data_IF_351032963612
#
_entry.id   IF_351032963612
#
_cell.length_a   1.000
_cell.length_b   1.000
_cell.length_c   1.000
_cell.angle_alpha   90.00
_cell.angle_beta   90.00
_cell.angle_gamma   90.00
#
_symmetry.space_group_name_H-M   'P 1'
#
loop_
_entity.id
_entity.type
_entity.pdbx_description
1 polymer ?
#
# COMPACT_ATOMS: atom_id res chain seq x y z
N UNK A 1 10.52 -15.76 2.23
CA UNK A 1 8.81 -14.88 2.16
C UNK A 1 8.15 -13.76 1.50
N UNK A 2 7.33 -13.48 0.76
CA UNK A 2 7.24 -12.51 -0.49
C UNK A 2 5.91 -12.06 0.40
N UNK A 3 6.37 -10.95 1.46
CA UNK A 3 5.66 -10.45 2.30
C UNK A 3 4.64 -9.30 1.61
N UNK A 4 5.10 -8.27 0.68
CA UNK A 4 4.45 -7.56 0.15
C UNK A 4 3.28 -8.37 -1.08
N UNK A 5 2.18 -7.61 -0.90
CA UNK A 5 1.23 -8.03 -1.91
C UNK A 5 0.62 -6.68 -3.08
N UNK A 6 0.59 -7.35 -4.56
CA UNK A 6 0.25 -6.51 -5.70
C UNK A 6 -1.00 -6.65 -6.38
N UNK A 7 -2.09 -5.80 -6.50
CA UNK A 7 -2.93 -6.64 -7.96
C UNK A 7 -3.07 -5.50 -8.83
N UNK A 8 -3.87 -5.52 -9.44
CA UNK A 8 -4.04 -4.25 -10.18
C UNK A 8 -4.75 -3.45 -9.78
N UNK A 9 -5.00 -2.82 -8.47
CA UNK A 9 -5.76 -1.89 -7.90
C UNK A 9 -5.05 -1.08 -7.03
N UNK A 10 -3.97 -1.65 -5.85
CA UNK A 10 -3.18 -1.46 -4.99
C UNK A 10 -2.22 -2.47 -4.54
N UNK A 11 -1.42 -2.07 -3.28
CA UNK A 11 -0.16 -2.53 -2.75
C UNK A 11 -0.56 -2.63 -1.44
N UNK A 12 -0.04 -3.42 -0.81
CA UNK A 12 0.04 -3.70 0.61
C UNK A 12 1.40 -3.91 0.98
N UNK A 13 2.62 -3.28 1.64
CA UNK A 13 3.95 -3.15 2.18
C UNK A 13 4.10 -3.45 3.19
N UNK A 14 4.77 -3.92 4.06
CA UNK A 14 5.46 -3.93 5.43
C UNK A 14 7.11 -3.47 5.21
N UNK A 15 7.08 -2.52 5.82
CA UNK A 15 8.34 -1.93 5.43
C UNK A 15 8.96 -1.84 7.19
N UNK A 16 10.50 -2.24 7.56
CA UNK A 16 10.70 -2.05 8.30
C UNK A 16 11.84 -0.65 8.53
N UNK A 17 11.05 0.55 8.75
CA UNK A 17 11.48 2.01 8.22
C UNK A 17 12.91 2.58 8.89
N UNK A 18 13.71 2.93 8.34
CA UNK A 18 15.32 3.61 9.03
C UNK A 18 14.43 5.19 9.75
N UNK A 19 15.17 5.18 10.79
CA UNK A 19 15.01 6.34 11.53
C UNK A 19 15.21 7.75 10.65
N UNK A 20 16.43 6.87 9.71
CA UNK A 20 16.75 8.35 9.02
C UNK A 20 15.89 8.80 7.57
N UNK A 21 14.47 8.03 7.65
CA UNK A 21 13.29 8.25 6.70
C UNK A 21 11.92 8.71 7.60
N UNK A 22 11.70 9.53 6.61
CA UNK A 22 10.36 9.49 7.19
C UNK A 22 9.15 8.99 6.18
N UNK A 23 7.81 8.79 6.48
CA UNK A 23 6.83 7.76 6.15
C UNK A 23 6.89 8.58 4.23
N UNK A 24 6.62 9.63 4.44
CA UNK A 24 6.63 10.40 2.91
C UNK A 24 7.47 10.41 2.29
N UNK A 25 8.93 10.10 2.38
CA UNK A 25 10.30 10.00 1.44
C UNK A 25 10.24 8.53 1.19
N UNK A 26 9.53 7.59 2.04
CA UNK A 26 10.30 6.27 1.63
C UNK A 26 8.82 5.62 0.34
N UNK A 27 7.37 6.41 0.52
CA UNK A 27 6.36 6.39 -0.48
C UNK A 27 7.21 6.91 -1.48
N UNK A 28 6.91 7.96 -1.52
CA UNK A 28 7.89 8.84 -3.02
C UNK A 28 9.06 7.67 -3.42
N UNK A 29 9.81 7.52 -2.61
CA UNK A 29 11.05 6.62 -3.55
C UNK A 29 10.21 5.17 -3.96
N UNK A 30 8.96 4.58 -3.17
CA UNK A 30 8.62 3.30 -3.55
C UNK A 30 7.47 3.65 -4.97
N UNK A 31 6.83 4.73 -4.84
CA UNK A 31 5.89 4.91 -5.98
C UNK A 31 6.90 5.63 -7.31
N UNK A 32 7.66 6.40 -7.07
CA UNK A 32 8.80 7.39 -8.13
C UNK A 32 9.50 6.12 -8.63
N UNK A 33 9.90 5.50 -8.11
CA UNK A 33 11.47 4.62 -8.30
C UNK A 33 10.47 3.25 -9.32
N UNK A 34 9.21 2.73 -8.58
CA UNK A 34 8.69 1.99 -9.10
C UNK A 34 7.92 2.16 -10.73
N UNK A 35 6.79 3.58 -10.56
CA UNK A 35 6.56 4.57 -11.80
C UNK A 35 7.87 4.42 -12.86
N UNK A 36 9.09 4.77 -12.48
CA UNK A 36 9.86 5.09 -13.35
C UNK A 36 10.35 3.89 -14.08
N UNK A 37 10.38 2.57 -13.44
CA UNK A 37 11.48 1.52 -14.19
C UNK A 37 9.81 1.05 -14.82
N UNK A 38 8.79 0.80 -14.13
CA UNK A 38 7.49 0.43 -14.99
C UNK A 38 7.60 0.70 -16.14
N UNK A 39 7.62 2.35 -16.68
CA UNK A 39 7.20 2.73 -17.44
C UNK A 39 8.34 2.65 -18.67
N UNK A 40 9.80 2.91 -17.74
CA UNK A 40 10.77 3.02 -18.95
C UNK A 40 10.94 1.50 -19.67
N UNK A 41 11.00 0.20 -18.92
CA UNK A 41 10.91 -1.15 -19.27
C UNK A 41 9.48 -1.40 -20.43
N UNK A 42 8.69 -0.55 -20.09
CA UNK A 42 7.33 -1.04 -20.78
C UNK A 42 6.70 -1.88 -20.55
N UNK A 43 6.85 -2.16 -19.67
CA UNK A 43 6.38 -3.65 -18.97
C UNK A 43 4.25 -3.50 -18.80
N UNK A 44 3.77 -2.02 -19.17
CA UNK A 44 2.31 -2.22 -19.31
C UNK A 44 2.14 -1.42 -20.50
N UNK A 45 1.06 -2.05 -21.27
CA UNK A 45 0.72 -1.25 -22.55
C UNK A 45 -0.19 0.90 -21.69
N UNK A 46 0.14 1.79 -22.38
CA UNK A 46 0.34 2.93 -21.77
C UNK A 46 1.37 3.28 -20.32
N UNK A 47 0.53 4.40 -19.97
CA UNK A 47 1.70 4.66 -19.03
C UNK A 47 1.10 4.55 -17.36
N UNK A 48 2.24 3.17 -16.62
CA UNK A 48 1.67 3.30 -15.09
C UNK A 48 2.26 4.90 -14.21
N UNK A 49 1.15 5.03 -13.59
CA UNK A 49 0.77 5.78 -12.47
C UNK A 49 0.36 5.66 -11.55
N UNK A 50 0.56 6.18 -9.83
CA UNK A 50 0.03 5.92 -8.71
C UNK A 50 -0.80 6.55 -8.37
N UNK A 51 -2.09 6.58 -7.85
CA UNK A 51 -3.08 7.27 -6.64
C UNK A 51 -2.21 8.16 -5.81
N UNK A 52 -2.65 9.64 -5.88
CA UNK A 52 -1.77 10.74 -5.60
C UNK A 52 -1.97 10.19 -3.83
N UNK A 53 -2.46 9.64 -3.20
CA UNK A 53 -2.56 9.52 -1.65
C UNK A 53 -1.59 7.92 -1.27
N UNK A 54 -1.77 7.74 -0.17
CA UNK A 54 -0.95 6.29 0.64
C UNK A 54 -2.01 6.03 2.13
N UNK A 55 -1.86 5.20 2.40
CA UNK A 55 -2.63 4.68 3.66
C UNK A 55 -0.86 4.34 4.27
N UNK A 56 -0.90 4.80 5.44
CA UNK A 56 0.30 3.89 6.89
C UNK A 56 -0.06 4.18 8.25
N UNK A 57 0.30 3.05 8.22
CA UNK A 57 -0.02 2.18 9.68
C UNK A 57 1.16 1.53 10.75
N UNK A 58 1.33 2.21 11.80
CA UNK A 58 2.42 1.58 12.87
C UNK A 58 2.08 -0.02 13.30
N UNK A 59 2.39 -0.93 12.96
CA UNK A 59 2.73 -2.38 13.26
C UNK A 59 3.76 -2.54 14.73
N UNK A 60 3.21 -2.99 15.74
CA UNK A 60 4.29 -3.25 16.74
C UNK A 60 4.67 -4.88 16.64
N UNK A 61 5.96 -4.84 17.32
CA UNK A 61 7.07 -5.76 16.60
C UNK A 61 6.29 -7.40 17.47
N UNK A 62 5.50 -7.50 17.95
CA UNK A 62 4.49 -8.75 18.51
C UNK A 62 3.39 -9.00 17.42
N UNK A 63 3.14 -7.89 16.74
CA UNK A 63 2.18 -8.45 15.89
C UNK A 63 2.83 -8.22 13.81
N UNK A 64 4.14 -8.20 14.02
CA UNK A 64 4.75 -8.22 12.99
C UNK A 64 4.57 -9.48 12.16
N UNK A 65 3.97 -10.97 12.48
CA UNK A 65 3.49 -11.69 12.19
C UNK A 65 2.70 -12.16 11.79
N UNK A 66 1.64 -11.79 12.68
CA UNK A 66 0.57 -11.47 12.00
C UNK A 66 -0.05 -10.83 10.73
N UNK A 67 0.52 -9.37 10.33
CA UNK A 67 0.56 -8.75 9.32
C UNK A 67 1.34 -8.82 8.55
N UNK A 68 2.08 -9.50 8.69
CA UNK A 68 3.11 -10.23 7.63
C UNK A 68 2.42 -11.86 6.87
N UNK A 69 1.43 -12.50 7.62
CA UNK A 69 0.64 -13.50 7.41
C UNK A 69 -0.87 -12.68 6.77
N UNK A 70 -1.48 -11.57 7.07
CA UNK A 70 -2.01 -10.82 6.47
C UNK A 70 -2.30 -10.34 4.95
N UNK A 71 -1.07 -10.05 4.87
CA UNK A 71 -0.31 -9.59 3.76
C UNK A 71 -0.19 -10.32 2.60
N UNK A 72 0.41 -11.72 3.09
CA UNK A 72 0.82 -12.76 2.30
C UNK A 72 -0.64 -13.56 1.87
N UNK A 73 -1.45 -13.14 2.47
CA UNK A 73 -2.71 -13.96 1.85
C UNK A 73 -4.29 -12.95 1.36
N UNK A 74 -3.61 -12.14 1.23
CA UNK A 74 -4.09 -10.83 0.10
C UNK A 74 -4.60 -11.28 -1.11
N UNK A 75 -4.17 -12.15 -2.14
CA UNK A 75 -4.45 -12.62 -3.29
C UNK A 75 -6.09 -13.62 -2.91
N UNK A 76 -6.14 -14.05 -1.87
CA UNK A 76 -7.10 -15.05 -1.21
C UNK A 76 -8.39 -13.78 -0.41
N UNK A 77 -7.96 -13.29 -0.07
CA UNK A 77 -8.65 -11.98 0.23
C UNK A 77 -9.69 -10.76 -0.89
N UNK A 78 -8.68 -10.71 -1.89
CA UNK A 78 -9.69 -10.14 -2.83
C UNK A 78 -10.37 -10.67 -3.55
N UNK A 79 -10.27 -12.22 -3.67
CA UNK A 79 -11.43 -13.06 -4.06
C UNK A 79 -12.67 -12.33 -4.02
N UNK A 80 -13.16 -12.30 -2.95
CA UNK A 80 -14.16 -12.02 -1.75
C UNK A 80 -14.67 -10.55 -1.50
N UNK A 81 -13.68 -9.77 -1.45
CA UNK A 81 -13.65 -8.29 -0.88
C UNK A 81 -12.57 -7.35 -1.96
N UNK A 82 -13.53 -6.25 -2.37
CA UNK A 82 -12.77 -5.28 -2.72
C UNK A 82 -11.98 -4.24 -2.33
N UNK A 83 -11.02 -3.85 -2.71
CA UNK A 83 -10.40 -2.98 -2.01
C UNK A 83 -11.22 -1.85 -1.63
N UNK A 84 -11.92 -1.20 -2.02
CA UNK A 84 -13.03 0.03 -1.12
C UNK A 84 -13.48 -0.73 0.59
N UNK A 85 -13.93 -1.99 0.07
CA UNK A 85 -14.58 -2.85 1.05
C UNK A 85 -13.71 -2.91 2.50
N UNK A 86 -12.18 -3.33 1.85
CA UNK A 86 -10.70 -3.32 2.79
C UNK A 86 -10.85 -1.63 3.25
N UNK A 87 -10.55 -1.11 2.49
CA UNK A 87 -10.58 0.81 3.39
C UNK A 87 -11.41 0.72 4.32
N UNK A 88 -12.84 0.76 3.73
CA UNK A 88 -13.74 1.18 5.04
C UNK A 88 -13.43 0.36 5.95
N UNK A 89 -13.21 -0.95 6.24
CA UNK A 89 -12.96 -2.09 7.40
C UNK A 89 -11.83 -0.97 7.94
N UNK A 90 -10.12 -0.84 7.11
CA UNK A 90 -9.43 -0.22 8.05
C UNK A 90 -9.84 0.73 8.69
N UNK A 91 -10.55 2.01 7.79
CA UNK A 91 -10.74 3.45 8.78
C UNK A 91 -11.47 3.57 9.88
N UNK A 92 -12.60 2.17 9.85
CA UNK A 92 -13.54 2.00 10.92
C UNK A 92 -12.51 1.13 12.21
N UNK A 93 -11.84 0.47 12.16
CA UNK A 93 -10.74 -0.32 12.63
C UNK A 93 -9.95 0.85 13.40
N UNK A 94 -9.13 1.43 12.65
CA UNK A 94 -8.20 2.91 13.40
C UNK A 94 -9.07 3.83 13.69
N UNK A 95 -10.75 3.97 13.51
CA UNK A 95 -11.28 5.72 13.88
C UNK A 95 -10.77 6.30 13.29
N UNK A 96 -10.43 6.29 11.94
CA UNK A 96 -10.11 7.41 11.06
C UNK A 96 -11.23 8.32 10.59
N UNK A 97 -11.40 9.38 10.64
CA UNK A 97 -12.19 10.17 10.07
C UNK A 97 -11.84 10.47 8.69
N UNK A 98 -12.91 10.21 7.78
CA UNK A 98 -12.32 10.36 6.09
C UNK A 98 -12.56 12.15 5.91
N UNK A 99 -11.56 12.62 5.53
CA UNK A 99 -11.24 13.73 5.06
C UNK A 99 -10.81 13.83 3.84
N UNK A 100 -12.23 14.44 2.85
CA UNK A 100 -11.92 14.75 1.78
C UNK A 100 -11.16 16.14 1.42
N UNK A 101 -9.51 15.42 0.72
CA UNK A 101 -9.10 16.22 0.17
C UNK A 101 -9.24 17.01 -0.79
N UNK A 102 -10.55 17.87 -1.43
CA UNK A 102 -10.69 18.51 -2.63
C UNK A 102 -9.43 18.85 -3.64
N UNK A 103 -9.56 18.25 -4.49
CA UNK A 103 -8.60 19.02 -5.45
C UNK A 103 -8.72 20.29 -5.24
N UNK A 104 -6.99 20.82 -5.12
CA UNK A 104 -7.25 22.36 -5.68
C UNK A 104 -6.11 21.77 -6.99
#
# INVERSE_FOLDING_TARGET
MKINYFNADHTHALIDLPTRYSIEEVIKLLKGGSSYWINHNQIIKGKFAWGVGYGAFSVSHSDVGRVARYIANQGQHHRKRTYNEEFQLFVKRYGLEWRFEGNH
#
